data_IF_666723640010
#
_entry.id   IF_666723640010
#
_cell.length_a   1.000
_cell.length_b   1.000
_cell.length_c   1.000
_cell.angle_alpha   90.00
_cell.angle_beta   90.00
_cell.angle_gamma   90.00
#
_symmetry.space_group_name_H-M   'P 1'
#
loop_
_entity.id
_entity.type
_entity.pdbx_description
1 polymer ?
#
# COMPACT_ATOMS: atom_id res chain seq x y z
N UNK A 1 -5.12 -31.21 -17.86
CA UNK A 1 -5.03 -30.05 -17.76
C UNK A 1 -6.35 -29.33 -16.88
N UNK A 2 -5.41 -28.67 -15.67
CA UNK A 2 -6.61 -28.28 -14.42
C UNK A 2 -6.28 -26.83 -14.62
N UNK A 3 -7.35 -25.76 -13.97
CA UNK A 3 -6.84 -24.48 -13.89
C UNK A 3 -6.63 -24.20 -12.72
N UNK A 4 -5.71 -23.24 -12.78
CA UNK A 4 -5.60 -23.21 -11.14
C UNK A 4 -6.75 -22.00 -10.39
N UNK A 5 -7.61 -22.46 -9.65
CA UNK A 5 -8.91 -21.91 -8.70
C UNK A 5 -7.81 -20.38 -8.08
N UNK A 6 -8.89 -19.49 -8.54
CA UNK A 6 -8.60 -17.96 -7.50
C UNK A 6 -8.50 -18.16 -6.54
N UNK A 7 -7.37 -17.85 -5.43
CA UNK A 7 -7.48 -17.64 -4.24
C UNK A 7 -8.38 -17.41 -3.83
N UNK A 8 -9.50 -17.25 -3.19
CA UNK A 8 -10.53 -16.46 -2.04
C UNK A 8 -9.55 -15.87 -1.03
N UNK A 9 -9.49 -14.76 -1.09
CA UNK A 9 -9.00 -13.51 0.09
C UNK A 9 -9.91 -13.67 1.48
N UNK A 10 -9.74 -14.86 2.29
CA UNK A 10 -10.26 -15.46 3.62
C UNK A 10 -10.16 -13.70 4.48
N UNK A 11 -10.98 -13.81 4.91
CA UNK A 11 -11.19 -12.61 5.99
C UNK A 11 -10.37 -12.86 7.38
N UNK A 12 -10.06 -11.48 7.64
CA UNK A 12 -9.41 -11.23 8.94
C UNK A 12 -9.75 -11.46 9.96
N UNK A 13 -9.34 -13.02 10.76
CA UNK A 13 -9.02 -12.89 12.00
C UNK A 13 -8.18 -12.10 12.46
N UNK A 14 -8.90 -10.70 13.23
CA UNK A 14 -7.60 -10.09 14.36
C UNK A 14 -6.82 -10.97 15.33
N UNK A 15 -5.57 -11.53 14.70
CA UNK A 15 -4.58 -11.75 14.99
C UNK A 15 -3.47 -10.83 14.61
N UNK A 16 -2.18 -10.44 15.74
CA UNK A 16 -1.52 -9.65 15.37
C UNK A 16 -0.81 -10.05 14.15
N UNK A 17 -0.81 -8.99 13.67
CA UNK A 17 -0.58 -8.61 11.75
C UNK A 17 0.61 -10.23 11.70
N UNK A 18 0.61 -11.00 10.91
CA UNK A 18 1.87 -11.75 10.43
C UNK A 18 2.57 -10.70 9.64
N UNK A 19 3.72 -10.85 10.08
CA UNK A 19 4.61 -9.67 9.53
C UNK A 19 4.90 -10.06 8.17
N UNK A 20 4.67 -11.10 7.38
CA UNK A 20 5.11 -12.20 6.41
C UNK A 20 3.70 -11.48 5.41
N UNK A 21 2.69 -12.15 6.20
CA UNK A 21 1.21 -11.36 5.26
C UNK A 21 1.03 -10.00 4.69
N UNK A 22 1.65 -9.66 5.88
CA UNK A 22 1.49 -7.43 5.69
C UNK A 22 2.22 -7.44 4.59
N UNK A 23 3.64 -8.00 4.51
CA UNK A 23 4.70 -7.63 3.50
C UNK A 23 4.57 -7.97 2.04
N UNK A 24 3.42 -9.11 1.89
CA UNK A 24 2.64 -9.55 0.89
C UNK A 24 1.66 -8.72 0.59
N UNK A 25 1.01 -7.82 1.41
CA UNK A 25 -0.07 -7.44 0.61
C UNK A 25 0.46 -5.87 0.19
N UNK A 26 1.10 -5.30 1.10
CA UNK A 26 2.06 -4.23 0.47
C UNK A 26 2.70 -4.55 -0.37
N UNK A 27 3.68 -5.54 -0.98
CA UNK A 27 3.84 -5.87 -2.28
C UNK A 27 2.94 -5.72 -3.09
N UNK A 28 1.83 -6.37 -2.77
CA UNK A 28 0.52 -6.41 -4.16
C UNK A 28 -0.07 -4.67 -4.06
N UNK A 29 -0.10 -3.86 -3.06
CA UNK A 29 -0.25 -2.43 -3.19
C UNK A 29 0.71 -2.03 -4.45
N UNK A 30 2.10 -2.12 -4.02
CA UNK A 30 3.15 -1.53 -4.60
C UNK A 30 3.41 -2.02 -5.99
N UNK A 31 3.42 -2.90 -6.31
CA UNK A 31 3.78 -3.78 -7.43
C UNK A 31 3.20 -2.81 -8.59
N UNK A 32 1.87 -2.14 -8.89
CA UNK A 32 1.79 -0.99 -9.90
C UNK A 32 2.87 -0.86 -10.26
N UNK A 33 3.65 0.14 -9.54
CA UNK A 33 4.43 1.12 -9.21
C UNK A 33 5.74 1.22 -9.17
N UNK A 34 6.17 -0.29 -8.25
CA UNK A 34 7.40 -0.54 -7.88
C UNK A 34 8.48 -0.62 -9.39
N UNK A 35 9.59 -0.85 -9.71
CA UNK A 35 10.75 -1.25 -10.38
C UNK A 35 10.80 -2.81 -9.92
N UNK A 36 10.74 -3.23 -10.95
CA UNK A 36 11.39 -4.78 -11.21
C UNK A 36 12.67 -5.24 -9.91
N UNK A 37 13.39 -4.53 -9.95
CA UNK A 37 14.83 -4.99 -8.78
C UNK A 37 13.83 -3.88 -7.73
N UNK A 38 13.22 -3.46 -7.16
CA UNK A 38 12.59 -2.87 -6.11
C UNK A 38 11.73 -4.34 -5.77
N UNK A 39 11.05 -5.10 -6.76
CA UNK A 39 10.51 -5.73 -6.22
C UNK A 39 11.08 -7.24 -5.84
N UNK A 40 12.29 -7.38 -6.19
CA UNK A 40 12.98 -8.84 -6.65
C UNK A 40 13.84 -8.59 -5.01
N UNK A 41 14.13 -7.37 -4.47
CA UNK A 41 15.12 -6.98 -3.46
C UNK A 41 13.89 -6.94 -2.11
N UNK A 42 13.14 -6.68 -2.33
CA UNK A 42 12.13 -7.13 -1.01
C UNK A 42 11.53 -8.69 -1.20
N UNK A 43 11.36 -9.28 -2.47
CA UNK A 43 10.96 -10.80 -2.27
C UNK A 43 12.21 -11.50 -1.23
N UNK A 44 13.49 -10.97 -1.74
CA UNK A 44 14.58 -11.57 -1.38
C UNK A 44 14.62 -11.44 0.28
N UNK A 45 14.36 -9.93 0.85
CA UNK A 45 14.40 -9.77 2.16
C UNK A 45 12.90 -10.60 3.19
N UNK A 46 11.82 -10.93 2.44
CA UNK A 46 10.65 -11.43 3.05
C UNK A 46 11.71 -12.81 3.02
N UNK A 47 12.00 -13.65 1.97
CA UNK A 47 12.47 -15.13 1.97
C UNK A 47 13.15 -15.22 3.04
N UNK A 48 14.25 -14.44 3.31
CA UNK A 48 15.87 -14.47 4.63
C UNK A 48 15.07 -14.13 5.92
N UNK A 49 13.60 -13.31 5.83
CA UNK A 49 12.89 -13.20 7.18
C UNK A 49 13.52 -11.48 7.61
N UNK A 50 14.03 -10.77 6.56
CA UNK A 50 14.34 -9.50 7.05
C UNK A 50 12.73 -8.63 6.62
N UNK A 51 11.84 -9.39 7.85
CA UNK A 51 10.55 -8.86 6.92
C UNK A 51 10.29 -7.25 7.27
N UNK A 52 10.73 -6.82 8.71
CA UNK A 52 10.91 -5.45 8.96
C UNK A 52 11.63 -4.30 7.89
N UNK A 53 13.01 -4.85 7.17
CA UNK A 53 13.39 -3.98 6.72
C UNK A 53 12.29 -4.17 5.21
N UNK A 54 12.05 -5.43 4.85
CA UNK A 54 11.07 -5.78 3.53
C UNK A 54 9.98 -4.42 3.66
N UNK A 55 9.46 -4.41 4.75
CA UNK A 55 8.38 -3.55 5.24
C UNK A 55 8.46 -2.12 5.15
N UNK A 56 9.64 -1.75 6.33
CA UNK A 56 10.21 -0.22 5.63
C UNK A 56 10.26 0.32 4.56
N UNK A 57 11.09 -0.32 3.59
CA UNK A 57 11.65 -0.20 2.31
C UNK A 57 9.97 0.27 1.52
N UNK A 58 9.14 -1.00 1.93
CA UNK A 58 7.61 -1.35 0.48
C UNK A 58 7.08 0.48 1.59
N UNK A 59 6.63 0.59 2.66
CA UNK A 59 6.03 2.18 3.35
C UNK A 59 6.80 2.96 2.80
N UNK A 60 8.00 3.00 2.76
CA UNK A 60 8.74 4.22 2.04
C UNK A 60 8.79 4.74 0.92
N UNK A 61 8.50 3.43 -0.04
CA UNK A 61 8.53 3.57 -1.74
C UNK A 61 6.80 3.96 -1.85
N UNK A 62 5.88 3.27 -0.91
CA UNK A 62 4.02 3.55 -1.37
C UNK A 62 3.86 5.53 -0.82
N UNK A 63 4.74 5.83 0.42
CA UNK A 63 4.94 6.99 0.42
C UNK A 63 5.53 8.29 -0.59
N UNK A 64 6.68 7.85 -0.71
CA UNK A 64 7.46 8.48 -2.08
C UNK A 64 6.48 8.19 -3.73
N UNK A 65 6.07 7.47 -3.98
CA UNK A 65 4.92 7.21 -4.92
C UNK A 65 3.52 7.72 -4.61
N UNK A 66 2.97 8.56 -3.48
CA UNK A 66 2.17 8.69 -3.23
C UNK A 66 0.72 7.98 -3.55
N UNK A 67 1.31 6.21 -3.29
CA UNK A 67 0.56 5.55 -3.95
C UNK A 67 -1.09 5.44 -2.98
N UNK A 68 -2.13 5.42 -3.17
CA UNK A 68 -3.68 5.29 -2.55
C UNK A 68 -3.29 3.86 -2.44
N UNK A 69 -3.46 3.49 -0.80
CA UNK A 69 -3.39 2.36 -0.44
C UNK A 69 -5.00 2.70 0.49
N UNK A 70 -5.73 1.37 1.15
CA UNK A 70 -6.63 1.31 1.23
C UNK A 70 -6.43 1.41 3.06
N UNK A 71 -7.68 2.28 3.53
CA UNK A 71 -7.99 2.43 5.06
C UNK A 71 -7.51 1.01 5.99
N UNK A 72 -8.24 0.00 5.44
CA UNK A 72 -8.05 -1.54 6.33
C UNK A 72 -6.61 -1.85 6.13
N UNK A 73 -5.86 -1.45 4.44
CA UNK A 73 -4.27 -1.87 5.09
C UNK A 73 -3.74 -1.12 5.99
N UNK A 74 -4.13 0.47 5.79
CA UNK A 74 -3.23 1.58 6.76
C UNK A 74 -3.49 1.00 8.46
N UNK A 75 -4.59 0.25 8.74
CA UNK A 75 -5.17 0.32 10.13
C UNK A 75 -3.72 -0.87 10.43
N UNK A 76 -3.91 -1.96 9.33
CA UNK A 76 -3.04 -2.84 9.91
C UNK A 76 -1.48 -2.81 10.01
N UNK A 77 -1.16 -1.90 9.07
CA UNK A 77 -0.30 -1.61 9.25
C UNK A 77 0.39 -0.69 10.63
N UNK A 78 -0.79 0.56 11.02
CA UNK A 78 -0.50 0.98 12.33
C UNK A 78 -0.58 0.03 13.46
N UNK A 79 -1.23 -1.09 13.31
CA UNK A 79 -1.46 -1.72 14.54
C UNK A 79 -0.27 -2.90 14.41
N UNK A 80 0.25 -3.03 13.49
CA UNK A 80 1.63 -3.79 13.30
C UNK A 80 2.74 -2.83 13.76
N UNK A 81 2.83 -1.61 13.45
CA UNK A 81 3.97 -0.80 13.99
C UNK A 81 3.75 -0.02 15.33
N UNK A 82 2.08 -0.57 15.94
CA UNK A 82 1.88 -0.71 17.72
C UNK A 82 2.94 -1.66 18.24
N UNK A 83 3.49 -3.06 17.83
CA UNK A 83 4.09 -3.90 18.08
C UNK A 83 5.37 -3.61 18.44
N UNK A 84 5.83 -2.60 17.94
CA UNK A 84 7.32 -2.36 17.74
C UNK A 84 7.74 -0.80 18.16
N UNK A 85 6.69 -0.09 19.36
CA UNK A 85 6.80 0.86 19.68
C UNK A 85 8.44 0.74 20.68
N UNK A 86 9.21 2.02 20.19
CA UNK A 86 10.06 2.00 21.20
C UNK A 86 11.10 2.01 20.21
N UNK A 87 11.27 1.32 18.62
CA UNK A 87 12.17 1.25 18.17
C UNK A 87 12.66 2.21 17.72
N UNK A 88 13.75 3.10 16.66
CA UNK A 88 13.82 4.33 16.58
C UNK A 88 13.41 4.56 15.04
N UNK A 89 13.23 3.51 14.33
CA UNK A 89 12.32 3.76 12.59
C UNK A 89 11.16 3.86 13.15
N UNK A 90 10.26 3.63 14.30
CA UNK A 90 8.99 3.57 14.23
C UNK A 90 8.28 5.17 14.48
N UNK A 91 8.95 6.35 14.85
CA UNK A 91 8.32 7.10 14.33
C UNK A 91 8.31 7.57 13.40
N UNK A 92 9.35 7.47 12.76
CA UNK A 92 9.73 7.32 11.25
C UNK A 92 8.30 6.85 10.23
N UNK A 93 8.39 5.82 10.48
CA UNK A 93 7.73 4.92 9.52
C UNK A 93 5.79 5.05 10.15
N UNK A 94 5.64 5.95 11.34
CA UNK A 94 4.12 6.02 11.62
C UNK A 94 4.33 7.78 10.81
N UNK A 95 5.26 8.62 10.53
CA UNK A 95 5.07 9.78 9.68
C UNK A 95 4.75 9.39 8.29
N UNK A 96 5.87 8.41 7.59
CA UNK A 96 5.27 8.14 6.42
C UNK A 96 3.80 7.57 5.96
N UNK A 97 3.26 6.60 7.01
CA UNK A 97 1.76 6.25 7.36
C UNK A 97 1.18 7.59 6.74
N UNK A 98 0.96 8.59 7.40
CA UNK A 98 0.18 9.66 7.98
C UNK A 98 0.84 10.30 6.67
N UNK A 99 1.43 10.33 5.90
CA UNK A 99 1.63 11.18 4.44
C UNK A 99 0.78 10.83 3.49
N UNK A 100 1.30 8.71 3.55
CA UNK A 100 -0.03 7.65 2.77
C UNK A 100 -1.45 7.97 3.19
N UNK A 101 -1.78 8.05 4.28
CA UNK A 101 -3.24 8.27 4.46
C UNK A 101 -3.80 9.33 3.80
N UNK A 102 -3.11 10.57 3.84
CA UNK A 102 -3.41 11.95 3.44
C UNK A 102 -3.40 11.68 2.04
N UNK A 103 -2.66 10.98 1.52
CA UNK A 103 -2.77 11.02 -0.31
C UNK A 103 -3.47 10.06 -0.76
N UNK A 104 -4.19 8.94 0.11
CA UNK A 104 -5.07 7.84 -0.25
C UNK A 104 -6.57 8.79 -0.06
N UNK A 105 -6.54 9.74 1.36
CA UNK A 105 -7.47 10.59 1.11
C UNK A 105 -7.94 11.75 0.23
N UNK A 106 -6.99 12.10 -0.33
CA UNK A 106 -6.31 12.95 -1.36
C UNK A 106 -7.35 12.68 -2.54
N UNK A 107 -7.15 11.36 -3.36
CA UNK A 107 -7.07 10.48 -4.50
C UNK A 107 -8.72 10.06 -4.54
N UNK A 108 -8.86 9.78 -3.19
CA UNK A 108 -10.39 9.51 -3.13
C UNK A 108 -11.56 10.55 -3.14
N UNK A 109 -11.12 11.53 -2.96
CA UNK A 109 -11.86 13.26 -2.59
C UNK A 109 -11.59 13.72 -4.25
N UNK A 110 -10.73 13.38 -4.90
CA UNK A 110 -10.43 13.87 -6.45
C UNK A 110 -11.52 13.85 -6.78
N UNK A 111 -12.50 14.59 -7.52
CA UNK A 111 -13.56 14.19 -8.20
C UNK A 111 -13.37 13.99 -9.62
N UNK A 112 -13.36 12.81 -9.61
CA UNK A 112 -13.76 12.13 -11.19
C UNK A 112 -15.05 13.03 -12.08
N UNK A 113 -14.32 14.75 -12.34
CA UNK A 113 -15.34 15.67 -12.49
C UNK A 113 -14.74 16.92 -13.42
N UNK A 114 -13.22 16.14 -14.46
CA UNK A 114 -12.77 16.97 -15.46
C UNK A 114 -13.60 16.34 -16.45
N UNK A 115 -15.22 17.00 -16.41
CA UNK A 115 -16.00 17.07 -17.31
C UNK A 115 -15.05 18.07 -18.40
N UNK A 116 -14.95 17.37 -20.02
CA UNK A 116 -14.23 17.93 -20.50
C UNK A 116 -15.04 19.23 -21.00
N UNK A 117 -14.06 20.20 -21.35
CA UNK A 117 -14.09 21.45 -21.71
C UNK A 117 -14.93 21.86 -23.37
N UNK A 118 -14.90 20.53 -24.09
CA UNK A 118 -15.24 20.84 -25.13
C UNK A 118 -16.33 20.66 -25.59
N UNK A 119 -17.38 19.92 -24.73
CA UNK A 119 -18.52 19.49 -24.86
C UNK A 119 -19.41 20.40 -24.78
N UNK A 120 -19.24 21.79 -24.48
CA UNK A 120 -20.07 22.73 -24.64
C UNK A 120 -20.01 23.71 -25.73
N UNK A 121 -18.97 23.67 -26.87
CA UNK A 121 -18.94 24.41 -28.14
C UNK A 121 -19.52 24.06 -29.40
N UNK A 122 -20.86 23.45 -29.34
CA UNK A 122 -21.71 22.74 -30.49
C UNK A 122 -22.96 22.91 -30.81
N UNK A 123 -23.50 24.05 -30.22
CA UNK A 123 -24.99 24.46 -30.31
C UNK A 123 -25.55 25.80 -30.09
N UNK A 124 -24.68 26.88 -30.72
CA UNK A 124 -25.59 27.53 -31.01
C UNK A 124 -25.29 28.12 -33.03
N UNK A 125 -26.50 28.41 -32.99
CA UNK A 125 -27.16 29.30 -34.27
C UNK A 125 -27.57 28.41 -35.83
#
# INVERSE_FOLDING_TARGET
MATPGRPTRTAAVAKVPDDTALAWELVAAARPHMARAEADDVHIAIGIGETFAAIDVLITAIARDRIAIGEDLLATVGTWLGCYLGQDAEPRLRLLLADVARASTDAMSAPEGRAEPWAAAGAEA
#
